data_IF_530719186710
#
_entry.id   IF_530719186710
#
_cell.length_a   1.000
_cell.length_b   1.000
_cell.length_c   1.000
_cell.angle_alpha   90.00
_cell.angle_beta   90.00
_cell.angle_gamma   90.00
#
_symmetry.space_group_name_H-M   'P 1'
#
loop_
_entity.id
_entity.type
_entity.pdbx_description
1 polymer ?
#
# COMPACT_ATOMS: atom_id res chain seq x y z
N UNK A 1 -21.03 -22.16 6.75
CA UNK A 1 -21.75 -21.69 7.64
C UNK A 1 -22.14 -20.10 8.02
N UNK A 2 -22.61 -19.68 9.36
CA UNK A 2 -22.87 -18.75 9.70
C UNK A 2 -22.29 -17.61 10.72
N UNK A 3 -21.17 -17.02 10.44
CA UNK A 3 -20.24 -15.88 11.62
C UNK A 3 -21.43 -15.70 13.07
N UNK A 4 -21.29 -15.73 14.47
CA UNK A 4 -21.54 -15.44 15.33
C UNK A 4 -21.46 -13.73 15.31
N UNK A 5 -21.22 -13.40 15.13
CA UNK A 5 -20.30 -11.47 14.96
C UNK A 5 -21.34 -11.37 13.57
N UNK A 6 -22.33 -10.89 13.47
CA UNK A 6 -22.79 -10.05 12.50
C UNK A 6 -23.60 -11.26 11.35
N UNK A 7 -23.45 -12.22 11.40
CA UNK A 7 -24.37 -13.43 10.63
C UNK A 7 -23.89 -13.81 9.09
N UNK A 8 -22.51 -13.12 8.89
CA UNK A 8 -22.33 -12.85 7.11
C UNK A 8 -21.76 -14.72 7.10
N UNK A 9 -21.98 -14.73 5.67
CA UNK A 9 -21.35 -16.35 5.52
C UNK A 9 -20.18 -16.53 5.78
N UNK A 10 -19.72 -17.75 5.80
CA UNK A 10 -18.63 -18.00 5.93
C UNK A 10 -18.21 -19.30 5.34
N UNK A 11 -17.32 -20.03 4.44
CA UNK A 11 -17.46 -20.96 3.70
C UNK A 11 -17.05 -22.20 4.64
N UNK A 12 -16.61 -23.42 4.12
CA UNK A 12 -16.24 -24.58 4.91
C UNK A 12 -15.01 -24.64 5.43
N UNK A 13 -14.18 -24.35 4.21
CA UNK A 13 -12.78 -23.95 4.55
C UNK A 13 -12.26 -22.99 4.60
N UNK A 14 -12.99 -21.86 5.21
CA UNK A 14 -12.84 -20.47 5.37
C UNK A 14 -12.97 -20.78 7.30
N UNK A 15 -11.78 -19.76 7.40
CA UNK A 15 -11.99 -19.21 8.76
C UNK A 15 -12.06 -18.00 9.29
N UNK A 16 -13.33 -17.47 10.25
CA UNK A 16 -13.94 -16.78 10.87
C UNK A 16 -13.66 -16.60 12.38
N UNK A 17 -12.76 -16.10 13.01
CA UNK A 17 -12.57 -16.04 14.50
C UNK A 17 -13.50 -15.30 15.38
N UNK A 18 -13.60 -15.85 16.33
CA UNK A 18 -14.73 -14.82 17.19
C UNK A 18 -14.44 -13.49 17.65
N UNK A 19 -13.28 -12.97 17.33
CA UNK A 19 -13.18 -11.46 17.44
C UNK A 19 -13.42 -10.86 15.94
N UNK A 20 -13.83 -11.45 14.68
CA UNK A 20 -14.05 -10.71 13.71
C UNK A 20 -15.38 -10.60 13.77
N UNK A 21 -15.98 -9.94 12.77
CA UNK A 21 -16.98 -9.08 12.74
C UNK A 21 -17.42 -9.54 11.31
N UNK A 22 -17.96 -10.12 10.65
CA UNK A 22 -18.66 -10.50 9.12
C UNK A 22 -20.03 -9.89 8.81
N UNK A 23 -20.89 -8.68 8.67
CA UNK A 23 -21.85 -9.02 8.61
C UNK A 23 -22.68 -10.03 7.50
N UNK A 24 -24.49 -9.29 7.48
CA UNK A 24 -24.81 -10.36 6.65
C UNK A 24 -24.69 -10.46 5.47
N UNK A 25 -24.52 -9.47 4.66
CA UNK A 25 -23.66 -9.52 3.47
C UNK A 25 -22.22 -9.48 3.06
N UNK A 26 -22.06 -9.85 4.14
CA UNK A 26 -20.53 -10.02 3.84
C UNK A 26 -20.22 -11.68 3.36
N UNK A 27 -19.46 -11.73 3.07
CA UNK A 27 -18.92 -13.26 2.24
C UNK A 27 -17.37 -13.46 2.76
N UNK A 28 -17.38 -15.02 3.62
CA UNK A 28 -15.29 -15.68 3.53
C UNK A 28 -15.62 -16.60 2.89
N UNK A 29 -14.79 -16.54 1.82
CA UNK A 29 -14.71 -17.93 1.40
C UNK A 29 -13.64 -18.68 0.76
N UNK A 30 -13.52 -19.67 0.11
CA UNK A 30 -12.39 -20.01 -0.25
C UNK A 30 -11.29 -20.84 1.51
N UNK A 31 -10.41 -20.72 1.25
CA UNK A 31 -9.28 -20.91 2.38
C UNK A 31 -9.09 -19.68 3.03
N UNK A 32 -9.92 -18.32 3.07
CA UNK A 32 -9.63 -17.26 3.55
C UNK A 32 -9.79 -17.51 4.87
N UNK A 33 -8.85 -16.16 5.48
CA UNK A 33 -9.02 -16.54 7.08
C UNK A 33 -8.88 -14.86 7.77
N UNK A 34 -9.68 -14.55 8.49
CA UNK A 34 -10.26 -13.08 9.67
C UNK A 34 -10.23 -13.66 10.99
N UNK A 35 -9.17 -13.09 11.69
CA UNK A 35 -8.35 -12.89 12.58
C UNK A 35 -9.51 -11.86 13.55
N UNK A 36 -9.55 -10.76 13.29
CA UNK A 36 -9.47 -9.35 14.32
C UNK A 36 -10.40 -8.00 13.83
N UNK A 37 -10.85 -8.38 12.45
CA UNK A 37 -11.47 -7.20 11.69
C UNK A 37 -13.01 -7.19 11.51
N UNK A 38 -13.32 -6.58 10.84
CA UNK A 38 -14.52 -6.08 10.30
C UNK A 38 -14.98 -5.76 8.95
N UNK A 39 -15.83 -6.91 8.50
CA UNK A 39 -16.15 -6.51 6.96
C UNK A 39 -17.81 -6.21 6.87
N UNK A 40 -17.79 -5.22 5.99
CA UNK A 40 -19.24 -4.99 6.23
C UNK A 40 -19.68 -4.41 4.60
N UNK A 41 -20.59 -5.29 4.36
CA UNK A 41 -21.08 -5.41 2.80
C UNK A 41 -19.78 -5.64 1.54
N UNK A 42 -18.86 -6.49 2.22
CA UNK A 42 -17.66 -7.07 1.73
C UNK A 42 -17.14 -8.47 1.57
N UNK A 43 -16.80 -8.96 0.13
CA UNK A 43 -16.15 -9.56 0.37
C UNK A 43 -14.38 -10.46 0.27
N UNK A 44 -14.21 -11.14 1.15
CA UNK A 44 -13.04 -12.06 1.35
C UNK A 44 -12.70 -12.95 0.79
N UNK A 45 -11.79 -13.86 0.24
CA UNK A 45 -11.44 -14.99 -0.47
C UNK A 45 -10.41 -15.39 -0.71
N UNK A 46 -10.22 -16.24 -1.39
CA UNK A 46 -8.75 -16.89 -2.26
C UNK A 46 -7.04 -16.63 -1.22
N UNK A 47 -7.37 -17.49 0.21
CA UNK A 47 -6.26 -17.54 0.70
C UNK A 47 -5.89 -16.15 1.52
N UNK A 48 -6.67 -15.12 1.22
CA UNK A 48 -6.04 -14.19 1.97
C UNK A 48 -6.61 -13.75 3.42
N UNK A 49 -5.27 -12.90 4.23
CA UNK A 49 -5.42 -12.95 5.43
C UNK A 49 -6.05 -11.84 6.28
N UNK A 50 -6.68 -11.55 6.78
CA UNK A 50 -7.58 -9.91 6.88
C UNK A 50 -7.72 -10.01 8.52
N UNK A 51 -6.42 -8.98 9.46
CA UNK A 51 -6.53 -8.90 10.38
C UNK A 51 -6.80 -7.45 10.82
N UNK A 52 -7.03 -6.84 12.21
CA UNK A 52 -7.43 -5.53 12.80
C UNK A 52 -7.54 -4.63 12.02
N UNK A 53 -8.34 -4.96 10.71
CA UNK A 53 -8.57 -4.32 9.60
C UNK A 53 -10.18 -3.79 9.89
N UNK A 54 -10.59 -2.89 8.76
CA UNK A 54 -12.49 -2.53 8.70
C UNK A 54 -12.53 -2.61 6.90
N UNK A 55 -13.12 -2.76 6.70
CA UNK A 55 -13.21 -3.07 4.82
C UNK A 55 -14.89 -2.86 4.79
N UNK A 56 -15.33 -1.74 4.16
CA UNK A 56 -16.58 -1.79 3.46
C UNK A 56 -16.95 -1.24 2.17
N UNK A 57 -17.69 -2.46 1.72
CA UNK A 57 -18.30 -2.56 0.10
C UNK A 57 -16.90 -2.75 -0.53
N UNK A 58 -16.61 -3.88 -0.13
CA UNK A 58 -14.69 -4.07 -0.69
C UNK A 58 -14.60 -5.74 -1.30
N UNK A 59 -13.48 -6.03 -2.19
CA UNK A 59 -13.76 -7.34 -2.67
C UNK A 59 -12.30 -7.34 -2.38
N UNK A 60 -11.68 -8.73 -1.47
CA UNK A 60 -10.24 -8.70 -0.77
C UNK A 60 -10.16 -10.03 -1.23
N UNK A 61 -8.95 -10.42 -2.51
CA UNK A 61 -8.99 -11.24 -2.92
C UNK A 61 -7.01 -11.87 -3.25
N UNK A 62 -6.44 -11.15 -1.88
CA UNK A 62 -4.75 -10.60 -2.12
C UNK A 62 -4.60 -11.72 -1.01
N UNK A 63 -2.89 -11.29 -0.66
CA UNK A 63 -2.44 -12.01 0.25
C UNK A 63 -2.42 -11.97 1.61
N UNK A 64 -2.23 -10.21 1.64
CA UNK A 64 -2.71 -9.65 3.16
C UNK A 64 -3.03 -8.63 3.64
N UNK A 65 -4.31 -8.61 4.31
CA UNK A 65 -4.34 -7.28 5.02
C UNK A 65 -4.55 -7.21 6.64
N UNK A 66 -3.89 -6.46 7.16
CA UNK A 66 -3.22 -5.83 8.72
C UNK A 66 -3.28 -4.65 8.85
N UNK A 67 -4.54 -4.46 9.43
CA UNK A 67 -4.89 -2.76 9.62
C UNK A 67 -5.41 -1.94 8.37
N UNK A 68 -5.61 -0.68 9.06
CA UNK A 68 -6.45 0.25 8.12
C UNK A 68 -7.29 -0.08 8.18
N UNK A 69 -8.31 1.09 7.40
CA UNK A 69 -9.75 1.51 7.10
C UNK A 69 -9.98 1.12 5.03
N UNK A 70 -10.79 0.46 4.85
CA UNK A 70 -11.14 0.17 3.30
C UNK A 70 -11.87 0.06 2.69
N UNK A 71 -12.37 1.46 2.05
CA UNK A 71 -13.82 1.51 1.57
C UNK A 71 -13.76 1.60 0.15
N UNK A 72 -15.15 0.74 -0.04
CA UNK A 72 -15.03 0.89 -1.69
C UNK A 72 -13.49 0.18 -2.60
N UNK A 73 -13.06 -0.86 -1.93
CA UNK A 73 -11.77 -1.59 -2.39
C UNK A 73 -11.74 -2.51 -3.54
N UNK A 74 -11.32 -2.44 -4.09
CA UNK A 74 -10.36 -4.09 -5.13
C UNK A 74 -9.20 -4.52 -4.52
N UNK A 75 -8.73 -5.31 -3.47
CA UNK A 75 -7.34 -5.76 -3.45
C UNK A 75 -7.17 -6.79 -4.49
N UNK A 76 -6.47 -7.45 -4.96
CA UNK A 76 -5.91 -8.28 -5.71
C UNK A 76 -4.99 -9.25 -6.02
N UNK A 77 -4.56 -10.80 -6.20
CA UNK A 77 -3.44 -11.31 -6.56
C UNK A 77 -2.36 -10.90 -5.52
N UNK A 78 -1.22 -10.70 -5.48
CA UNK A 78 0.34 -10.46 -4.34
C UNK A 78 0.14 -9.38 -3.56
N UNK A 79 -1.52 -8.41 -3.60
CA UNK A 79 -0.98 -7.42 -2.80
C UNK A 79 -1.20 -7.53 -1.79
N UNK A 80 -0.17 -6.41 -0.49
CA UNK A 80 0.00 -6.52 1.00
C UNK A 80 -0.75 -4.85 1.08
N UNK A 81 -1.20 -5.45 2.45
CA UNK A 81 -1.55 -3.39 3.02
C UNK A 81 -1.25 -3.91 4.64
N UNK A 82 -0.75 -3.25 5.22
CA UNK A 82 -0.22 -3.42 6.70
C UNK A 82 -0.61 -1.96 7.43
N UNK A 83 -0.11 -2.52 8.59
CA UNK A 83 -0.70 -0.65 9.64
C UNK A 83 -1.42 0.21 9.92
N UNK A 84 -1.64 0.96 9.23
CA UNK A 84 -3.19 1.95 9.70
C UNK A 84 -3.21 2.64 8.07
N UNK A 85 -3.20 2.29 6.84
CA UNK A 85 -3.61 2.98 5.66
C UNK A 85 -5.28 3.27 6.05
N UNK A 86 -5.73 4.25 4.85
CA UNK A 86 -6.98 4.21 4.94
C UNK A 86 -7.07 4.82 3.27
N UNK A 87 -7.69 3.77 2.62
CA UNK A 87 -8.07 3.01 1.21
C UNK A 87 -9.67 3.53 0.94
N UNK A 88 -9.54 4.49 -0.09
CA UNK A 88 -10.96 5.43 -0.55
C UNK A 88 -11.27 4.70 -2.05
N UNK A 89 -11.95 3.65 -2.53
CA UNK A 89 -12.14 3.50 -3.76
C UNK A 89 -10.84 3.32 -4.84
N UNK A 90 -10.15 2.17 -4.28
CA UNK A 90 -8.55 1.90 -4.37
C UNK A 90 -8.80 0.81 -4.97
N UNK A 91 -8.18 -0.20 -6.10
CA UNK A 91 -7.98 -0.47 -7.29
C UNK A 91 -6.35 -1.28 -6.80
N UNK A 92 -6.04 -1.98 -6.54
CA UNK A 92 -4.93 -2.59 -5.85
C UNK A 92 -4.72 -4.36 -6.89
N UNK A 93 -3.59 -4.27 -7.85
CA UNK A 93 -3.08 -5.58 -8.28
C UNK A 93 -1.67 -5.75 -8.33
N UNK A 94 -1.73 -6.88 -8.68
CA UNK A 94 0.40 -7.27 -9.50
C UNK A 94 0.96 -6.92 -8.06
N UNK A 95 0.82 -7.28 -7.00
CA UNK A 95 2.25 -7.24 -6.21
C UNK A 95 2.31 -5.93 -5.61
N UNK A 96 1.70 -4.65 -5.86
CA UNK A 96 1.23 -3.59 -5.17
C UNK A 96 1.14 -3.83 -3.55
N UNK A 97 1.93 -2.52 -2.55
CA UNK A 97 2.08 -2.46 -1.51
C UNK A 97 1.62 -1.46 -0.51
N UNK A 98 1.04 -1.25 0.07
CA UNK A 98 0.26 0.03 1.08
C UNK A 98 1.04 -0.54 2.60
N UNK A 99 1.22 0.38 2.90
CA UNK A 99 1.91 0.93 4.37
C UNK A 99 1.99 2.10 5.23
N UNK A 100 2.23 1.74 6.61
CA UNK A 100 2.06 2.66 6.95
C UNK A 100 0.65 3.80 7.29
N UNK A 101 0.60 4.76 7.02
CA UNK A 101 0.01 5.76 7.10
C UNK A 101 -0.57 6.67 6.10
N UNK A 102 -0.88 5.57 4.99
CA UNK A 102 -0.93 6.14 3.84
C UNK A 102 -2.48 6.45 3.15
N UNK A 103 -2.71 7.66 2.75
CA UNK A 103 -4.59 7.83 2.42
C UNK A 103 -4.86 8.00 1.54
N UNK A 104 -5.07 6.99 0.97
CA UNK A 104 -5.63 7.51 -1.03
C UNK A 104 -7.23 7.47 -1.47
N UNK A 105 -7.40 8.75 -2.03
CA UNK A 105 -8.71 9.38 -1.67
C UNK A 105 -9.17 9.79 -3.23
N UNK A 106 -10.11 8.78 -4.10
CA UNK A 106 -10.30 8.26 -4.89
C UNK A 106 -10.27 7.01 -6.06
N UNK A 107 -10.87 6.85 -6.97
CA UNK A 107 -10.74 5.58 -7.76
C UNK A 107 -9.40 5.56 -8.45
N UNK A 108 -8.20 5.11 -7.94
CA UNK A 108 -7.08 4.65 -8.19
C UNK A 108 -6.69 3.66 -8.73
N UNK A 109 -5.57 3.36 -9.58
CA UNK A 109 -5.47 1.62 -9.61
C UNK A 109 -3.82 2.34 -9.38
N UNK A 110 -3.62 0.93 -8.16
CA UNK A 110 -2.18 1.00 -8.16
C UNK A 110 -1.85 -1.06 -8.26
N UNK A 111 -0.84 -0.55 -9.33
CA UNK A 111 -0.26 -1.80 -10.07
C UNK A 111 1.14 -2.20 -10.11
N UNK A 112 1.54 -3.15 -10.31
CA UNK A 112 3.28 -3.54 -10.09
C UNK A 112 3.53 -3.47 -8.71
N UNK A 113 4.67 -3.61 -8.63
CA UNK A 113 5.90 -3.35 -7.52
C UNK A 113 5.60 -2.01 -7.08
N UNK A 114 4.16 -1.68 -7.23
CA UNK A 114 4.55 -0.27 -6.00
C UNK A 114 4.75 -0.37 -4.90
N UNK A 115 4.90 0.98 -4.34
CA UNK A 115 5.25 0.76 -2.89
C UNK A 115 4.87 2.24 -1.96
N UNK A 116 3.69 2.36 -1.39
CA UNK A 116 3.00 3.10 -1.00
C UNK A 116 3.25 3.61 0.58
N UNK A 117 4.05 4.44 1.09
CA UNK A 117 4.46 4.03 2.67
C UNK A 117 3.47 5.11 3.25
N UNK A 118 3.30 6.38 2.72
CA UNK A 118 3.28 7.59 3.77
C UNK A 118 1.86 8.55 3.00
N UNK A 119 1.03 9.38 3.64
CA UNK A 119 0.25 10.37 3.64
C UNK A 119 -0.38 10.68 2.18
N UNK A 120 -1.04 11.58 1.71
CA UNK A 120 -2.29 11.55 1.32
C UNK A 120 -2.27 12.04 -0.10
N UNK A 121 -3.48 11.39 -1.02
CA UNK A 121 -3.17 11.25 -2.47
C UNK A 121 -4.72 11.56 -3.08
N UNK A 122 -4.23 12.02 -3.89
CA UNK A 122 -5.96 12.66 -4.67
C UNK A 122 -5.54 12.37 -5.60
N UNK A 123 -4.52 11.49 -6.66
CA UNK A 123 -4.21 10.70 -7.74
C UNK A 123 -3.53 9.77 -7.48
N UNK A 124 -3.65 8.81 -8.71
CA UNK A 124 -2.54 7.66 -8.72
C UNK A 124 -1.02 7.93 -8.87
N UNK A 125 -0.24 7.79 -7.81
CA UNK A 125 1.26 7.34 -7.24
C UNK A 125 1.81 7.42 -9.07
N UNK A 126 3.32 7.90 -9.32
CA UNK A 126 3.37 7.58 -10.84
C UNK A 126 4.64 5.98 -10.30
N UNK A 127 4.76 5.21 -11.17
CA UNK A 127 5.44 3.95 -10.72
C UNK A 127 6.56 4.00 -12.25
N UNK A 128 7.55 3.59 -11.61
CA UNK A 128 8.36 3.14 -12.54
C UNK A 128 9.44 1.89 -12.81
N UNK A 129 9.30 0.93 -13.88
CA UNK A 129 10.96 0.22 -13.28
C UNK A 129 11.73 0.02 -14.58
N UNK A 130 12.80 0.67 -13.76
CA UNK A 130 14.13 0.25 -14.80
C UNK A 130 14.90 -0.56 -15.65
N UNK A 131 14.49 -1.91 -14.74
CA UNK A 131 15.35 -3.15 -15.16
C UNK A 131 15.99 -3.79 -13.74
N UNK A 132 16.86 -2.64 -13.24
CA UNK A 132 17.51 -2.48 -11.79
C UNK A 132 16.92 -2.18 -10.72
N UNK A 133 16.03 -1.28 -10.84
CA UNK A 133 15.33 -1.13 -9.61
C UNK A 133 13.56 -1.03 -10.29
N UNK A 134 12.90 -0.56 -9.14
CA UNK A 134 11.44 -0.21 -9.54
C UNK A 134 11.21 1.26 -8.18
N UNK A 135 10.60 2.10 -9.14
CA UNK A 135 10.30 3.35 -8.67
C UNK A 135 8.93 3.71 -8.24
N UNK A 136 8.57 4.14 -7.13
CA UNK A 136 7.46 4.79 -6.65
C UNK A 136 7.48 6.45 -6.44
N UNK A 137 6.46 7.17 -7.12
CA UNK A 137 6.47 8.14 -6.40
C UNK A 137 6.13 8.33 -5.00
N UNK A 138 6.78 9.29 -4.02
CA UNK A 138 6.06 9.51 -2.47
C UNK A 138 5.33 10.87 -2.24
N UNK A 139 5.05 10.93 -1.49
CA UNK A 139 4.64 12.45 -0.83
C UNK A 139 5.46 13.62 -2.09
N UNK A 140 4.86 14.65 -2.08
CA UNK A 140 5.50 15.93 -2.55
C UNK A 140 7.01 16.30 -2.25
N UNK A 141 8.27 15.59 -3.31
CA UNK A 141 9.14 15.98 -2.70
C UNK A 141 10.05 14.47 -2.87
N UNK A 142 9.58 13.63 -2.19
CA UNK A 142 10.02 12.47 -1.94
C UNK A 142 9.53 10.95 -3.22
N UNK A 143 10.84 10.36 -3.14
CA UNK A 143 10.28 9.01 -3.96
C UNK A 143 11.25 7.37 -2.96
N UNK A 144 9.72 6.71 -3.40
CA UNK A 144 10.61 4.92 -3.00
C UNK A 144 11.66 4.70 -4.13
N UNK A 145 12.61 3.92 -4.21
CA UNK A 145 13.49 3.59 -4.96
C UNK A 145 14.17 2.54 -4.40
N UNK A 146 13.55 1.09 -5.24
CA UNK A 146 13.94 0.12 -3.90
C UNK A 146 12.96 -0.22 -2.75
N UNK A 147 14.40 -0.19 -2.00
CA UNK A 147 13.54 -0.59 -0.30
C UNK A 147 13.79 0.56 0.21
N UNK A 148 14.50 2.19 -0.33
CA UNK A 148 15.11 3.04 -0.05
C UNK A 148 13.89 4.27 -0.14
N UNK A 149 12.89 5.02 0.90
CA UNK A 149 12.15 6.05 0.80
C UNK A 149 12.94 7.42 1.46
N UNK A 150 13.46 8.59 0.50
CA UNK A 150 13.95 9.78 0.30
C UNK A 150 13.21 10.53 0.02
N UNK A 151 13.54 12.22 0.31
CA UNK A 151 13.42 13.23 -0.30
C UNK A 151 14.54 13.24 -1.86
N UNK A 152 14.06 13.97 -2.79
CA UNK A 152 14.62 14.33 -4.14
C UNK A 152 16.26 14.76 -3.77
N UNK A 153 15.54 15.80 -2.87
CA UNK A 153 17.04 16.74 -2.18
C UNK A 153 18.42 15.24 -1.79
N UNK A 154 17.99 14.36 -1.15
CA UNK A 154 18.47 13.25 -0.17
C UNK A 154 18.83 12.29 -1.75
N UNK A 155 17.71 12.07 -2.44
CA UNK A 155 18.54 11.04 -3.51
C UNK A 155 19.23 11.80 -4.50
N UNK A 156 19.49 13.14 -4.78
CA UNK A 156 20.40 14.19 -5.38
C UNK A 156 22.06 13.96 -4.97
N UNK A 157 21.90 14.32 -3.82
CA UNK A 157 23.29 14.46 -2.87
C UNK A 157 23.61 13.32 -2.43
N UNK A 158 22.97 12.24 -1.89
CA UNK A 158 23.36 10.74 -1.15
C UNK A 158 22.74 9.56 -2.04
N UNK A 159 21.77 9.38 -2.48
CA UNK A 159 21.68 7.97 -3.09
C UNK A 159 22.85 7.30 -4.62
N UNK A 160 23.54 8.40 -5.11
CA UNK A 160 24.54 7.96 -6.16
C UNK A 160 25.66 6.81 -5.65
N UNK A 161 26.06 7.24 -4.07
CA UNK A 161 27.13 6.81 -3.18
C UNK A 161 26.56 5.72 -2.77
N UNK A 162 24.77 5.90 -2.44
CA UNK A 162 24.49 4.81 -1.88
C UNK A 162 24.26 3.37 -2.64
N UNK A 163 23.62 3.62 -3.91
CA UNK A 163 23.09 2.85 -4.91
C UNK A 163 24.21 2.20 -5.47
N UNK A 164 25.72 2.99 -6.00
CA UNK A 164 26.99 2.62 -6.10
C UNK A 164 27.32 1.25 -4.82
N UNK A 165 27.16 1.78 -3.70
CA UNK A 165 28.07 0.82 -2.43
C UNK A 165 27.28 -0.48 -2.08
N UNK A 166 25.89 0.06 -2.26
CA UNK A 166 25.06 -1.26 -1.60
C UNK A 166 24.63 -2.28 -2.74
N UNK A 167 24.14 -1.49 -4.20
CA UNK A 167 23.54 -2.38 -5.29
C UNK A 167 24.67 -2.44 -6.75
N UNK A 168 25.78 -2.16 -6.42
CA UNK A 168 26.71 -1.84 -7.58
C UNK A 168 26.23 -1.06 -8.81
N UNK A 169 25.57 -0.12 -8.70
CA UNK A 169 24.91 0.45 -9.84
C UNK A 169 25.91 0.97 -10.60
N UNK A 170 26.14 0.61 -11.62
CA UNK A 170 27.42 1.55 -12.48
C UNK A 170 26.24 2.87 -12.53
N UNK A 171 27.49 3.96 -13.15
CA UNK A 171 26.83 5.12 -13.83
C UNK A 171 25.36 5.46 -14.59
N UNK A 172 25.05 4.75 -15.43
CA UNK A 172 23.72 4.80 -16.28
C UNK A 172 23.28 4.30 -15.73
N UNK A 173 23.35 3.29 -14.85
CA UNK A 173 21.68 3.31 -13.84
C UNK A 173 21.00 3.84 -13.00
N UNK A 174 22.52 4.73 -11.85
CA UNK A 174 21.93 6.08 -11.22
C UNK A 174 21.66 7.03 -12.21
N UNK A 175 21.87 7.34 -13.72
CA UNK A 175 21.66 8.53 -14.31
C UNK A 175 20.34 8.33 -14.61
N UNK A 176 19.75 7.06 -14.94
CA UNK A 176 18.38 6.90 -14.89
C UNK A 176 17.15 6.81 -14.28
N UNK A 177 17.22 6.52 -13.09
CA UNK A 177 17.23 7.08 -11.58
C UNK A 177 16.68 8.31 -11.68
N UNK A 178 18.14 9.25 -12.08
CA UNK A 178 18.35 10.87 -11.66
C UNK A 178 17.45 11.43 -12.58
N UNK A 179 17.13 11.10 -13.87
CA UNK A 179 16.27 11.16 -15.32
C UNK A 179 14.64 11.48 -14.48
N UNK A 180 13.98 10.17 -13.67
CA UNK A 180 13.31 9.58 -13.43
C UNK A 180 12.61 10.86 -12.32
N UNK A 181 13.19 11.12 -11.03
CA UNK A 181 13.41 12.13 -10.36
C UNK A 181 13.89 13.91 -10.71
N UNK A 182 14.31 13.96 -11.67
CA UNK A 182 14.14 15.21 -12.70
C UNK A 182 13.06 15.67 -13.20
N UNK A 183 12.06 14.59 -13.82
CA UNK A 183 11.22 14.57 -14.47
C UNK A 183 9.82 14.55 -13.72
N UNK A 184 10.04 13.55 -12.08
CA UNK A 184 9.09 13.64 -11.25
C UNK A 184 8.87 15.42 -10.86
N UNK A 185 10.07 15.89 -10.40
CA UNK A 185 10.14 17.04 -9.66
C UNK A 185 9.34 18.22 -10.76
N UNK A 186 9.59 18.19 -11.79
CA UNK A 186 9.35 19.20 -12.61
C UNK A 186 7.79 19.31 -12.88
N UNK A 187 7.42 18.12 -12.66
CA UNK A 187 5.84 17.88 -13.01
C UNK A 187 5.08 18.00 -11.39
N UNK A 188 5.40 18.14 -10.22
CA UNK A 188 4.78 18.36 -8.79
C UNK A 188 4.16 19.11 -8.94
N UNK A 189 2.57 19.29 -8.63
CA UNK A 189 1.98 20.14 -8.34
C UNK A 189 2.27 20.71 -6.27
N UNK A 190 2.90 21.85 -6.64
CA UNK A 190 3.39 22.17 -5.44
C UNK A 190 2.42 22.66 -4.85
N UNK A 191 1.13 23.49 -5.22
CA UNK A 191 -0.52 23.69 -4.55
C UNK A 191 -0.92 22.79 -3.63
N UNK A 192 -0.50 21.42 -3.16
CA UNK A 192 -1.28 20.41 -2.19
C UNK A 192 -0.27 20.63 -1.46
N UNK A 193 0.91 21.45 -1.01
CA UNK A 193 1.23 21.42 0.15
C UNK A 193 1.01 21.85 1.71
N UNK A 194 -0.18 21.13 1.77
CA UNK A 194 -0.62 20.80 3.17
C UNK A 194 -0.69 19.30 3.64
N UNK A 195 0.82 18.98 3.80
CA UNK A 195 1.47 18.05 4.51
C UNK A 195 1.03 18.68 6.69
N UNK A 196 0.31 18.56 6.91
CA UNK A 196 0.12 18.64 8.67
C UNK A 196 1.50 18.21 8.78
N UNK A 197 1.76 18.24 9.64
CA UNK A 197 3.06 18.12 10.46
C UNK A 197 3.56 16.72 11.05
N UNK A 198 2.94 15.84 10.98
CA UNK A 198 3.06 14.74 11.63
C UNK A 198 3.56 13.79 10.88
N UNK A 199 4.55 13.61 10.13
CA UNK A 199 5.77 13.33 9.41
C UNK A 199 7.45 12.49 10.14
N UNK A 200 8.05 13.58 10.87
CA UNK A 200 8.69 13.66 11.52
C UNK A 200 9.62 12.32 12.36
N UNK A 201 8.12 12.06 13.05
CA UNK A 201 8.68 11.19 14.20
C UNK A 201 8.54 9.24 13.89
N UNK A 202 7.99 8.82 12.69
CA UNK A 202 7.97 7.42 12.61
C UNK A 202 9.25 6.70 11.84
N UNK A 203 10.13 7.48 11.31
CA UNK A 203 11.37 6.50 10.64
C UNK A 203 12.44 7.02 10.85
N UNK A 204 12.16 7.35 12.50
CA UNK A 204 13.68 7.94 13.34
C UNK A 204 14.11 7.05 13.92
N UNK A 205 14.35 5.67 13.46
CA UNK A 205 15.05 4.61 13.92
C UNK A 205 14.59 3.02 13.10
N UNK A 206 15.79 3.03 12.02
CA UNK A 206 16.21 1.28 11.57
C UNK A 206 15.92 0.68 12.73
N UNK A 207 16.44 -0.82 12.39
CA UNK A 207 17.00 -1.49 13.13
C UNK A 207 18.33 -1.53 13.04
N UNK A 208 18.61 -1.35 14.59
CA UNK A 208 20.10 -1.38 15.13
C UNK A 208 20.98 -2.73 15.03
#
# INVERSE_FOLDING_TARGET
>A
MRHSNGHGRVADQAEARPLAFVDVNSQVMDEARIHSGSLISSTLGVKARFSNAIAMGCVISCDEVTGGHLVECGLFDQVCVWDSPQLYRVQANDGARVYGSAVLIGPMRLYGDMRIMAGTWHREPRYVHLGHCFMTEGPPGWAMVDCKFLSYERWFRSGPRFAAHHYGWNEEQIDAVRQVLIEWSSTEDLRFKHWGACVPACYGRGPS
#
